data_IF_803525426438
#
_entry.id   IF_803525426438
#
_cell.length_a   1.000
_cell.length_b   1.000
_cell.length_c   1.000
_cell.angle_alpha   90.00
_cell.angle_beta   90.00
_cell.angle_gamma   90.00
#
_symmetry.space_group_name_H-M   'P 1'
#
loop_
_entity.id
_entity.type
_entity.pdbx_description
1 polymer ?
#
# COMPACT_ATOMS: atom_id res chain seq x y z
N UNK A 1 -4.02 13.55 11.05
CA UNK A 1 -4.23 12.58 12.42
C UNK A 1 -4.95 11.47 11.44
N UNK A 2 -5.72 11.82 10.67
CA UNK A 2 -6.47 9.87 9.60
C UNK A 2 -5.28 9.03 9.26
N UNK A 3 -4.10 9.17 8.85
CA UNK A 3 -3.09 8.37 8.70
C UNK A 3 -2.17 7.92 9.94
N UNK A 4 -2.73 7.99 11.41
CA UNK A 4 -2.41 7.79 12.23
C UNK A 4 -3.04 6.43 13.08
N UNK A 5 -4.59 6.82 12.37
CA UNK A 5 -5.64 5.54 12.84
C UNK A 5 -4.92 4.43 11.88
N UNK A 6 -4.60 3.38 13.01
CA UNK A 6 -4.19 1.93 12.36
C UNK A 6 -3.19 1.63 12.55
N UNK A 7 -1.95 2.33 12.68
CA UNK A 7 -1.03 1.85 12.89
C UNK A 7 -0.53 0.88 13.99
N UNK A 8 -1.38 0.35 14.68
CA UNK A 8 -1.52 -0.30 16.09
C UNK A 8 -1.92 -1.52 15.09
N UNK A 9 -3.17 -1.88 13.97
CA UNK A 9 -3.60 -2.41 13.28
C UNK A 9 -2.65 -2.88 12.33
N UNK A 10 -1.98 -2.52 11.87
CA UNK A 10 -0.49 -2.78 10.98
C UNK A 10 0.66 -4.27 11.40
N UNK A 11 0.26 -4.39 12.11
CA UNK A 11 0.79 -6.25 12.83
C UNK A 11 0.81 -7.23 11.95
N UNK A 12 1.49 -8.08 12.65
CA UNK A 12 1.28 -9.56 12.05
C UNK A 12 0.27 -10.49 11.68
N UNK A 13 -0.53 -10.28 13.00
CA UNK A 13 -1.81 -10.90 13.20
C UNK A 13 -3.06 -10.39 12.32
N UNK A 14 -3.16 -9.15 12.11
CA UNK A 14 -3.53 -8.94 11.26
C UNK A 14 -3.71 -8.61 10.01
N UNK A 15 -2.40 -8.10 9.32
CA UNK A 15 -2.21 -8.49 8.31
C UNK A 15 -2.51 -10.16 7.64
N UNK A 16 -1.81 -11.45 8.59
CA UNK A 16 -2.65 -12.59 8.42
C UNK A 16 -3.67 -12.78 8.05
N UNK A 17 -4.43 -12.25 8.89
CA UNK A 17 -6.23 -12.13 8.38
C UNK A 17 -6.63 -11.59 7.38
N UNK A 18 -6.13 -10.39 7.13
CA UNK A 18 -6.32 -9.76 5.81
C UNK A 18 -6.21 -11.11 4.25
N UNK A 19 -5.00 -11.18 4.86
CA UNK A 19 -4.72 -12.18 3.71
C UNK A 19 -5.31 -13.10 3.30
N UNK A 20 -5.56 -14.19 4.56
CA UNK A 20 -6.77 -15.17 4.38
C UNK A 20 -7.81 -14.49 4.02
N UNK A 21 -8.41 -13.93 4.49
CA UNK A 21 -9.77 -13.23 3.36
C UNK A 21 -9.47 -12.92 2.35
N UNK A 22 -8.63 -12.40 1.78
CA UNK A 22 -8.28 -11.72 0.48
C UNK A 22 -8.01 -13.35 -0.23
N UNK A 23 -7.74 -14.11 0.23
CA UNK A 23 -7.02 -15.54 -0.41
C UNK A 23 -8.53 -16.44 -0.47
N UNK A 24 -9.15 -15.97 0.75
CA UNK A 24 -10.77 -17.03 0.50
C UNK A 24 -11.80 -16.09 -0.68
N UNK A 25 -11.38 -14.69 -0.42
CA UNK A 25 -12.13 -14.16 -1.91
C UNK A 25 -11.51 -14.60 -2.83
N UNK A 26 -10.43 -14.70 -3.45
CA UNK A 26 -10.13 -15.15 -4.38
C UNK A 26 -10.37 -16.62 -4.79
N UNK A 27 -10.38 -17.83 -3.89
CA UNK A 27 -10.88 -18.65 -3.88
C UNK A 27 -12.04 -19.22 -4.52
N UNK A 28 -13.56 -18.18 -4.08
CA UNK A 28 -14.48 -18.07 -4.74
C UNK A 28 -14.86 -17.48 -5.73
N UNK A 29 -13.67 -16.79 -6.13
CA UNK A 29 -14.01 -15.99 -7.67
C UNK A 29 -12.72 -16.63 -8.39
N UNK A 30 -12.41 -17.73 -8.26
CA UNK A 30 -11.53 -19.49 -9.37
C UNK A 30 -12.75 -19.83 -10.22
N UNK A 31 -13.91 -19.95 -9.01
CA UNK A 31 -15.11 -20.87 -9.61
C UNK A 31 -15.58 -20.14 -11.19
N UNK A 32 -15.36 -18.70 -11.07
CA UNK A 32 -16.01 -17.57 -12.35
C UNK A 32 -14.91 -17.40 -13.40
N UNK A 33 -13.47 -18.05 -13.24
CA UNK A 33 -12.37 -17.33 -13.80
C UNK A 33 -11.99 -16.19 -13.51
N UNK A 34 -12.34 -15.53 -12.82
CA UNK A 34 -12.42 -13.94 -12.26
C UNK A 34 -10.54 -14.10 -11.35
N UNK A 35 -10.03 -12.56 -11.54
CA UNK A 35 -8.94 -12.97 -10.79
C UNK A 35 -8.89 -11.56 -10.15
N UNK A 36 -8.76 -11.55 -8.44
CA UNK A 36 -8.76 -10.39 -7.89
C UNK A 36 -7.91 -9.61 -7.53
N UNK A 37 -7.42 -8.39 -7.73
CA UNK A 37 -6.41 -7.14 -8.11
C UNK A 37 -6.57 -6.87 -6.84
N UNK A 38 -5.79 -6.62 -5.75
CA UNK A 38 -6.10 -6.03 -4.29
C UNK A 38 -5.16 -5.09 -4.18
N UNK A 39 -5.59 -3.43 -4.32
CA UNK A 39 -4.28 -2.10 -4.53
C UNK A 39 -4.87 -1.74 -3.36
N UNK A 40 -4.29 -2.04 -1.91
CA UNK A 40 -3.91 -0.91 -1.26
C UNK A 40 -3.19 0.13 -1.75
N UNK A 41 -3.86 1.45 -1.21
CA UNK A 41 -3.20 2.82 -1.54
C UNK A 41 -2.16 3.05 -0.34
N UNK A 42 -0.98 3.35 -0.28
CA UNK A 42 -0.41 3.90 0.58
C UNK A 42 -0.25 5.19 1.11
N UNK A 43 -0.25 5.37 2.34
CA UNK A 43 -0.46 6.84 2.81
C UNK A 43 0.83 7.42 3.30
N UNK A 44 0.06 8.78 3.07
CA UNK A 44 1.34 10.48 2.81
C UNK A 44 2.08 9.90 4.04
N UNK A 45 2.26 9.36 5.64
CA UNK A 45 3.07 9.34 6.36
C UNK A 45 3.69 8.53 6.21
N UNK A 46 3.24 6.92 5.95
CA UNK A 46 4.32 6.05 5.64
C UNK A 46 5.10 5.83 4.25
N UNK A 47 4.22 6.26 3.09
CA UNK A 47 5.48 6.72 2.03
C UNK A 47 6.22 7.50 2.33
N UNK A 48 6.32 8.92 3.42
CA UNK A 48 7.37 9.62 3.47
C UNK A 48 7.94 9.96 4.81
N UNK A 49 7.44 8.56 5.87
CA UNK A 49 8.27 8.22 7.02
C UNK A 49 9.94 8.46 7.43
N UNK A 50 10.50 7.76 6.16
CA UNK A 50 12.13 8.02 5.84
C UNK A 50 12.24 9.36 6.10
N UNK A 51 11.80 10.19 5.66
CA UNK A 51 12.09 11.64 5.39
C UNK A 51 11.69 12.34 6.66
N UNK A 52 11.03 12.21 7.58
CA UNK A 52 10.79 12.86 8.49
C UNK A 52 11.76 12.94 9.41
N UNK A 53 11.98 14.04 9.43
CA UNK A 53 13.32 14.12 10.85
C UNK A 53 12.62 14.18 12.26
N UNK A 54 11.80 14.45 12.89
CA UNK A 54 11.16 14.16 14.55
C UNK A 54 10.15 12.97 13.64
N UNK A 55 10.00 11.84 14.49
CA UNK A 55 9.20 11.10 14.14
C UNK A 55 8.54 10.65 15.35
N UNK A 56 7.62 11.23 15.62
CA UNK A 56 6.94 11.41 16.84
C UNK A 56 5.97 10.05 17.01
N UNK A 57 5.75 8.99 16.21
CA UNK A 57 4.59 7.69 15.65
C UNK A 57 5.53 6.69 15.10
N UNK A 58 5.23 5.71 15.38
CA UNK A 58 5.89 4.64 14.97
C UNK A 58 5.43 4.37 13.36
N UNK A 59 6.43 3.32 12.63
CA UNK A 59 6.30 3.23 11.14
C UNK A 59 5.21 2.34 11.07
N UNK A 60 4.51 2.65 10.07
CA UNK A 60 3.22 1.17 9.24
C UNK A 60 3.94 0.47 8.98
N UNK A 61 3.82 -0.78 9.02
CA UNK A 61 4.64 -1.97 8.70
C UNK A 61 3.37 -2.70 7.76
N UNK A 62 2.46 -2.22 7.11
CA UNK A 62 1.10 -3.15 6.36
C UNK A 62 1.97 -3.77 5.31
N UNK A 63 2.46 -3.14 4.31
CA UNK A 63 3.22 -3.22 2.94
C UNK A 63 4.46 -4.12 3.56
N UNK A 64 5.27 -3.90 4.33
CA UNK A 64 6.21 -4.76 4.75
C UNK A 64 5.73 -6.95 5.06
N UNK A 65 4.66 -5.99 5.91
CA UNK A 65 3.99 -7.25 6.29
C UNK A 65 3.68 -8.36 5.22
N UNK A 66 2.59 -7.61 4.32
CA UNK A 66 1.86 -8.06 3.34
C UNK A 66 2.87 -8.27 2.47
N UNK A 67 3.76 -8.09 2.00
CA UNK A 67 4.38 -8.58 0.60
C UNK A 67 5.43 -10.28 1.51
N UNK A 68 5.54 -10.27 2.16
CA UNK A 68 5.61 -11.39 3.14
C UNK A 68 4.91 -12.74 3.22
N UNK A 69 3.38 -12.32 2.62
CA UNK A 69 2.49 -13.09 2.95
C UNK A 69 2.55 -14.55 1.73
N UNK A 70 2.02 -15.26 1.74
CA UNK A 70 1.77 -16.32 0.39
C UNK A 70 -0.09 -16.05 0.59
N UNK A 71 0.21 -15.81 -0.96
CA UNK A 71 -0.74 -14.70 -1.62
C UNK A 71 -1.59 -15.22 -3.07
N UNK A 72 -2.73 -15.45 -3.22
CA UNK A 72 -3.32 -15.76 -4.33
C UNK A 72 -3.80 -15.04 -5.63
N UNK A 73 -3.86 -13.49 -4.67
CA UNK A 73 -4.60 -12.89 -5.64
C UNK A 73 -3.51 -12.05 -5.87
N UNK A 74 -3.31 -10.94 -6.99
CA UNK A 74 -2.55 -10.12 -7.34
C UNK A 74 -2.64 -8.93 -6.32
N UNK A 75 -1.28 -8.54 -5.89
CA UNK A 75 -1.33 -7.48 -5.06
C UNK A 75 0.18 -6.63 -5.48
N UNK A 76 -0.76 -5.35 -6.05
CA UNK A 76 -0.30 -3.96 -6.22
C UNK A 76 0.08 -3.15 -5.15
N UNK A 77 1.40 -3.40 -5.10
CA UNK A 77 2.53 -2.62 -4.38
C UNK A 77 2.37 -1.36 -4.38
N UNK A 78 1.33 -0.49 -4.12
CA UNK A 78 1.52 1.21 -4.70
C UNK A 78 2.65 1.77 -3.96
N UNK A 79 2.96 1.52 -2.72
CA UNK A 79 4.24 1.82 -1.97
C UNK A 79 5.59 1.29 -2.18
N UNK A 80 5.83 -0.06 -2.91
CA UNK A 80 7.05 0.14 -3.43
C UNK A 80 7.03 0.86 -4.92
N UNK A 81 6.03 0.97 -6.10
CA UNK A 81 5.47 1.95 -7.03
C UNK A 81 6.02 3.52 -6.71
N UNK A 82 5.43 3.84 -5.92
CA UNK A 82 6.38 5.67 -5.30
C UNK A 82 7.03 5.98 -4.58
N UNK A 83 7.46 4.40 -4.12
CA UNK A 83 9.38 5.21 -3.03
C UNK A 83 10.23 5.16 -4.47
N UNK A 84 9.73 4.52 -5.91
CA UNK A 84 10.37 4.12 -6.88
C UNK A 84 10.94 5.77 -7.60
N UNK A 85 9.76 6.96 -8.09
CA UNK A 85 9.76 7.93 -7.91
C UNK A 85 10.12 8.94 -7.23
N UNK A 86 10.08 8.77 -5.90
CA UNK A 86 10.58 9.12 -4.45
C UNK A 86 12.13 9.38 -4.56
N UNK A 87 12.69 8.06 -5.07
CA UNK A 87 14.15 7.82 -5.28
C UNK A 87 14.62 8.42 -5.93
N UNK A 88 14.19 8.81 -7.11
CA UNK A 88 14.49 9.63 -8.40
C UNK A 88 14.20 10.62 -8.20
N UNK A 89 13.68 11.41 -7.00
CA UNK A 89 14.23 13.05 -6.64
C UNK A 89 12.36 13.96 -6.61
N UNK A 90 11.54 13.07 -7.44
CA UNK A 90 10.04 13.28 -7.35
C UNK A 90 9.48 13.51 -5.74
N UNK A 91 9.27 14.83 -5.57
CA UNK A 91 8.71 15.37 -4.16
C UNK A 91 7.14 15.16 -4.15
N UNK A 92 6.59 16.02 -5.38
CA UNK A 92 4.93 15.70 -5.49
C UNK A 92 4.26 14.87 -5.57
N UNK A 93 4.61 13.89 -4.60
CA UNK A 93 3.78 12.25 -5.20
C UNK A 93 2.07 12.51 -4.13
N UNK A 94 2.13 13.29 -3.06
CA UNK A 94 1.03 13.99 -2.54
C UNK A 94 1.08 15.36 -2.80
N UNK A 95 -0.12 16.08 -2.95
CA UNK A 95 -0.31 17.48 -2.70
C UNK A 95 0.17 18.11 -1.01
N UNK A 96 0.78 18.85 -1.11
CA UNK A 96 1.34 19.77 0.04
C UNK A 96 0.49 19.58 1.29
N UNK A 97 -0.35 20.19 0.76
CA UNK A 97 -1.93 20.47 1.73
C UNK A 97 -3.15 20.02 1.49
N UNK A 98 -2.99 18.71 0.69
CA UNK A 98 -3.57 17.63 0.64
C UNK A 98 -3.30 16.35 1.32
N UNK A 99 -4.53 15.43 1.58
CA UNK A 99 -4.55 14.03 1.87
C UNK A 99 -4.59 13.38 1.21
N UNK A 100 -4.79 13.36 -0.16
CA UNK A 100 -4.88 13.06 -1.12
C UNK A 100 -3.59 12.73 -2.38
N UNK A 101 -3.63 11.87 -3.20
CA UNK A 101 -2.28 11.73 -4.12
C UNK A 101 -2.46 12.33 -5.39
N UNK A 102 -1.29 13.19 -5.53
CA UNK A 102 -1.49 13.73 -7.47
C UNK A 102 -1.70 13.02 -8.16
N UNK A 103 -2.45 13.59 -9.18
CA UNK A 103 -2.77 13.02 -10.61
C UNK A 103 -1.44 12.41 -11.20
N UNK A 104 -0.31 12.32 -11.00
CA UNK A 104 1.10 11.87 -11.24
C UNK A 104 0.94 10.88 -10.66
N UNK A 105 1.00 10.52 -9.39
CA UNK A 105 0.93 9.70 -8.31
C UNK A 105 0.41 8.26 -8.63
N UNK A 106 -1.08 8.88 -9.19
CA UNK A 106 -1.92 8.06 -9.57
C UNK A 106 -1.91 7.14 -10.81
N UNK A 107 -1.14 8.07 -12.40
CA UNK A 107 -0.87 7.67 -13.32
C UNK A 107 0.63 6.98 -13.27
N UNK A 108 1.39 6.97 -12.32
CA UNK A 108 2.71 5.98 -11.78
C UNK A 108 2.07 4.81 -11.83
N UNK A 109 0.85 4.67 -10.96
CA UNK A 109 0.69 3.44 -10.38
C UNK A 109 0.16 2.88 -11.48
N UNK A 110 -0.76 3.46 -12.06
CA UNK A 110 -1.41 2.31 -12.96
C UNK A 110 -0.59 1.93 -14.49
N UNK A 111 0.13 3.12 -14.74
CA UNK A 111 1.63 2.96 -15.73
C UNK A 111 2.35 1.58 -15.48
N UNK A 112 2.43 1.46 -14.36
CA UNK A 112 3.04 0.23 -13.31
C UNK A 112 2.43 -1.15 -12.97
N UNK A 113 1.31 -1.18 -13.20
CA UNK A 113 0.33 -2.30 -12.90
C UNK A 113 0.76 -2.96 -14.06
N UNK A 114 1.01 -4.51 -13.72
CA UNK A 114 1.28 -5.65 -14.49
C UNK A 114 -0.22 -5.99 -14.63
N UNK A 115 -1.49 -6.23 -15.71
CA UNK A 115 -2.51 -6.88 -15.67
C UNK A 115 -2.48 -8.44 -16.37
#
# INVERSE_FOLDING_TARGET
YEDLYGLDKSNAENIAALNRNLNEVQGLLDRSGIKLYFMPMVDKYDLYYDHILDKKYGKSHFFELLRGENRRYVFVDTKEILNRIIKSGVKDVYFSDDTHMSTMALKEIIDNMEF
#
